data_IF_746698376286
#
_entry.id   IF_746698376286
#
_cell.length_a   1.000
_cell.length_b   1.000
_cell.length_c   1.000
_cell.angle_alpha   90.00
_cell.angle_beta   90.00
_cell.angle_gamma   90.00
#
_symmetry.space_group_name_H-M   'P 1'
#
loop_
_entity.id
_entity.type
_entity.pdbx_description
1 polymer ?
#
# COMPACT_ATOMS: atom_id res chain seq x y z
N UNK A 1 -39.39 -22.63 35.35
CA UNK A 1 -38.34 -22.04 35.14
C UNK A 1 -38.84 -20.76 35.94
N UNK A 2 -37.92 -20.83 37.22
CA UNK A 2 -37.95 -19.45 37.89
C UNK A 2 -37.05 -18.82 37.19
N UNK A 3 -38.06 -17.02 37.23
CA UNK A 3 -37.42 -15.78 36.79
C UNK A 3 -36.98 -15.39 37.76
N UNK A 4 -35.96 -15.05 38.48
CA UNK A 4 -35.24 -15.12 39.34
C UNK A 4 -34.39 -13.96 38.74
N UNK A 5 -34.18 -13.38 37.65
CA UNK A 5 -33.35 -12.52 37.28
C UNK A 5 -33.41 -11.18 36.33
N UNK A 6 -34.85 -11.67 35.90
CA UNK A 6 -35.55 -10.54 35.63
C UNK A 6 -37.19 -9.56 35.57
N UNK A 7 -37.33 -9.55 36.71
CA UNK A 7 -38.57 -8.75 37.36
C UNK A 7 -39.16 -7.63 35.98
N UNK A 8 -40.01 -8.20 35.24
CA UNK A 8 -40.28 -7.18 34.64
C UNK A 8 -41.22 -6.14 35.29
N UNK A 9 -41.20 -4.78 34.75
CA UNK A 9 -42.07 -3.50 35.01
C UNK A 9 -43.22 -3.20 34.71
N UNK A 10 -44.12 -3.40 35.56
CA UNK A 10 -45.87 -2.15 34.75
C UNK A 10 -45.91 -1.59 35.46
N UNK A 11 -45.76 -0.65 34.75
CA UNK A 11 -46.38 1.12 35.12
C UNK A 11 -47.45 1.55 34.36
N UNK A 12 -48.73 1.74 35.66
CA UNK A 12 -49.80 2.24 35.31
C UNK A 12 -49.82 3.74 35.59
N UNK A 13 -50.18 4.51 34.04
CA UNK A 13 -50.40 5.64 34.57
C UNK A 13 -51.48 6.22 34.62
N UNK A 14 -52.68 6.56 35.64
CA UNK A 14 -53.80 7.28 35.84
C UNK A 14 -54.05 7.96 34.86
N UNK A 15 -55.05 8.19 33.92
CA UNK A 15 -55.91 8.87 33.10
C UNK A 15 -55.97 10.54 33.42
N UNK A 16 -55.59 11.52 33.03
CA UNK A 16 -56.14 12.82 33.21
C UNK A 16 -56.79 13.41 32.22
N UNK A 17 -56.87 14.84 32.25
CA UNK A 17 -58.11 15.70 32.00
C UNK A 17 -57.45 15.55 29.94
N UNK A 18 -57.81 15.14 29.06
CA UNK A 18 -57.35 14.55 27.91
C UNK A 18 -56.35 14.13 27.80
N UNK A 19 -56.41 13.06 28.71
CA UNK A 19 -55.39 11.90 28.44
C UNK A 19 -56.05 10.79 29.05
N UNK A 20 -55.89 9.36 28.12
CA UNK A 20 -56.31 8.55 28.56
C UNK A 20 -55.46 7.82 29.66
N UNK A 21 -56.21 6.52 30.49
CA UNK A 21 -55.34 5.51 31.55
C UNK A 21 -53.76 5.19 30.22
N UNK A 22 -52.76 5.24 30.92
CA UNK A 22 -51.69 4.63 29.86
C UNK A 22 -51.01 3.14 30.54
N UNK A 23 -50.94 2.23 30.15
CA UNK A 23 -50.28 0.77 31.09
C UNK A 23 -49.12 0.79 30.19
N UNK A 24 -47.53 0.47 30.75
CA UNK A 24 -46.34 0.82 30.31
C UNK A 24 -45.72 -0.79 30.97
N UNK A 25 -45.49 -1.40 29.77
CA UNK A 25 -45.24 -2.77 30.23
C UNK A 25 -43.48 -2.34 29.66
N UNK A 26 -42.42 -2.69 30.62
CA UNK A 26 -41.14 -2.63 30.97
C UNK A 26 -39.99 -4.21 29.94
N UNK A 27 -40.95 -4.79 29.90
CA UNK A 27 -40.56 -6.39 29.56
C UNK A 27 -41.32 -6.79 28.27
N UNK A 28 -40.67 -6.77 27.07
CA UNK A 28 -41.80 -7.13 26.02
C UNK A 28 -41.69 -9.14 25.54
N UNK A 29 -41.14 -9.73 26.55
CA UNK A 29 -40.73 -11.11 26.85
C UNK A 29 -42.36 -11.42 27.47
N UNK A 30 -42.99 -10.64 28.44
CA UNK A 30 -44.15 -11.19 28.86
C UNK A 30 -45.24 -11.57 27.92
N UNK A 31 -44.94 -10.93 26.95
CA UNK A 31 -46.53 -11.05 25.67
C UNK A 31 -45.88 -11.75 24.27
N UNK A 32 -44.87 -12.24 24.28
CA UNK A 32 -44.20 -12.78 23.04
C UNK A 32 -44.49 -14.40 22.92
N UNK A 33 -44.87 -14.93 21.66
CA UNK A 33 -45.52 -16.37 21.38
C UNK A 33 -44.91 -17.27 22.07
N UNK A 34 -42.91 -16.94 22.24
CA UNK A 34 -42.16 -17.87 22.56
C UNK A 34 -42.76 -18.46 24.79
N UNK A 35 -42.93 -16.99 25.47
CA UNK A 35 -43.16 -17.30 26.62
C UNK A 35 -44.68 -17.42 27.18
N UNK A 36 -45.42 -16.94 26.46
CA UNK A 36 -46.77 -16.57 26.78
C UNK A 36 -47.52 -17.75 27.50
N UNK A 37 -46.87 -19.23 27.36
CA UNK A 37 -47.83 -19.84 28.12
C UNK A 37 -46.59 -20.04 29.82
N UNK A 38 -45.84 -19.57 29.48
CA UNK A 38 -44.97 -19.97 30.83
C UNK A 38 -45.45 -19.28 32.03
N UNK A 39 -45.62 -19.16 33.62
CA UNK A 39 -46.17 -19.08 34.31
C UNK A 39 -47.26 -18.20 34.27
N UNK A 40 -47.77 -17.01 35.23
CA UNK A 40 -48.66 -16.19 34.97
C UNK A 40 -48.86 -15.38 33.67
N UNK A 41 -47.90 -15.59 32.44
CA UNK A 41 -47.91 -14.82 31.95
C UNK A 41 -49.19 -14.29 30.69
N UNK A 42 -49.91 -15.63 30.64
CA UNK A 42 -51.36 -15.35 29.29
C UNK A 42 -51.91 -14.81 30.92
N UNK A 43 -52.49 -14.55 32.10
CA UNK A 43 -53.07 -14.34 32.94
C UNK A 43 -53.25 -12.91 33.28
N UNK A 44 -51.56 -11.98 33.03
CA UNK A 44 -51.25 -10.63 33.04
C UNK A 44 -52.03 -10.29 31.26
N UNK A 45 -51.40 -11.00 30.21
CA UNK A 45 -52.15 -10.32 28.92
C UNK A 45 -53.62 -10.44 28.79
N UNK A 46 -54.69 -11.52 29.35
CA UNK A 46 -55.55 -11.73 29.55
C UNK A 46 -56.53 -10.47 30.49
N UNK A 47 -55.67 -10.26 31.14
CA UNK A 47 -55.67 -8.52 32.22
C UNK A 47 -56.09 -7.39 31.73
N UNK A 48 -54.81 -7.27 30.52
CA UNK A 48 -54.74 -6.32 29.89
C UNK A 48 -55.30 -5.88 28.53
N UNK A 49 -55.65 -7.30 28.11
CA UNK A 49 -56.27 -6.55 26.58
C UNK A 49 -57.74 -7.62 26.63
N UNK A 50 -57.78 -8.27 27.61
CA UNK A 50 -59.16 -8.90 27.95
C UNK A 50 -60.36 -7.83 28.21
N UNK A 51 -59.80 -6.60 28.69
CA UNK A 51 -60.96 -5.86 29.34
C UNK A 51 -62.01 -4.87 28.56
N UNK A 52 -61.89 -5.11 26.93
CA UNK A 52 -62.34 -4.57 25.70
C UNK A 52 -62.39 -5.52 24.98
N UNK A 53 -63.51 -5.49 24.09
CA UNK A 53 -64.05 -6.52 23.07
C UNK A 53 -62.92 -5.64 21.56
N UNK A 54 -62.44 -4.68 21.97
CA UNK A 54 -61.94 -4.38 20.48
C UNK A 54 -60.59 -3.64 20.61
N UNK A 55 -59.43 -4.47 20.77
CA UNK A 55 -57.93 -4.10 20.48
C UNK A 55 -57.46 -3.39 19.62
N UNK A 56 -56.90 -2.44 19.17
CA UNK A 56 -55.98 -1.84 17.76
C UNK A 56 -54.81 -1.84 18.37
N UNK A 57 -54.01 -2.90 17.62
CA UNK A 57 -51.97 -2.68 17.77
C UNK A 57 -52.02 -1.92 16.38
N UNK A 58 -50.94 -0.92 17.49
CA UNK A 58 -50.44 -0.02 16.42
C UNK A 58 -48.90 0.26 16.38
N UNK A 59 -48.05 -0.12 15.31
CA UNK A 59 -47.38 0.12 15.19
C UNK A 59 -46.79 1.46 14.74
N UNK A 60 -45.65 1.80 16.06
CA UNK A 60 -45.16 3.42 15.15
C UNK A 60 -44.28 3.47 14.36
N UNK A 61 -44.42 4.10 13.49
CA UNK A 61 -43.61 4.57 12.27
C UNK A 61 -43.27 6.27 12.11
N UNK A 62 -41.67 6.48 11.64
CA UNK A 62 -41.46 7.62 11.57
C UNK A 62 -42.30 8.41 10.63
N UNK A 63 -43.25 7.75 9.79
CA UNK A 63 -43.95 8.92 8.86
C UNK A 63 -45.29 9.09 9.89
N UNK A 64 -46.27 8.44 10.97
CA UNK A 64 -46.74 9.07 11.97
C UNK A 64 -46.06 10.11 12.84
N UNK A 65 -45.10 10.51 12.99
CA UNK A 65 -44.50 12.01 12.97
C UNK A 65 -45.07 13.20 12.29
N UNK A 66 -45.67 13.54 12.74
CA UNK A 66 -46.27 15.19 11.81
C UNK A 66 -44.84 16.12 11.82
N UNK A 67 -45.07 16.93 10.80
CA UNK A 67 -43.34 17.56 10.87
C UNK A 67 -43.89 18.61 11.79
N UNK A 68 -43.36 18.65 13.17
CA UNK A 68 -43.37 19.87 13.99
C UNK A 68 -42.38 21.30 13.18
N UNK A 69 -43.26 21.87 13.26
CA UNK A 69 -42.75 23.53 12.97
C UNK A 69 -42.04 23.95 13.92
N UNK A 70 -41.18 23.15 14.76
CA UNK A 70 -40.04 23.75 15.95
C UNK A 70 -39.22 22.18 15.48
N UNK A 71 -38.14 22.46 14.79
CA UNK A 71 -36.69 21.92 14.87
C UNK A 71 -36.63 20.73 15.00
N UNK A 72 -36.18 19.80 14.37
CA UNK A 72 -35.91 18.44 14.45
C UNK A 72 -34.84 18.24 16.48
N UNK A 73 -35.64 18.03 17.18
CA UNK A 73 -35.46 17.73 18.13
C UNK A 73 -33.90 16.51 18.30
N UNK A 74 -33.01 16.76 18.10
CA UNK A 74 -31.91 16.53 17.59
C UNK A 74 -31.92 15.04 18.40
N UNK A 75 -31.89 13.73 18.00
CA UNK A 75 -31.77 12.64 18.65
C UNK A 75 -30.61 12.47 18.62
N UNK A 76 -29.84 13.14 18.35
CA UNK A 76 -28.05 13.53 18.83
C UNK A 76 -27.89 13.95 20.33
N UNK A 77 -26.93 13.52 20.79
CA UNK A 77 -26.72 14.06 22.14
C UNK A 77 -26.07 15.44 22.39
N UNK A 78 -25.87 16.11 23.37
CA UNK A 78 -25.31 17.97 23.01
C UNK A 78 -23.86 17.87 22.93
N UNK A 79 -22.99 16.68 23.01
CA UNK A 79 -21.66 16.05 22.60
C UNK A 79 -21.62 16.22 21.22
N UNK A 80 -22.78 15.86 20.58
CA UNK A 80 -22.33 15.49 19.20
C UNK A 80 -22.01 16.15 18.28
N UNK A 81 -23.09 17.70 18.59
CA UNK A 81 -21.90 19.11 17.42
C UNK A 81 -20.66 19.13 17.67
N UNK A 82 -20.36 19.46 19.03
CA UNK A 82 -18.94 19.69 19.26
C UNK A 82 -17.77 18.14 18.42
N UNK A 83 -18.31 17.33 18.79
CA UNK A 83 -17.64 15.85 18.16
C UNK A 83 -17.86 16.39 16.76
N UNK A 84 -18.11 16.51 16.21
CA UNK A 84 -18.48 16.70 14.27
C UNK A 84 -17.07 17.38 14.72
N UNK A 85 -17.32 18.84 14.90
CA UNK A 85 -16.68 19.87 15.08
C UNK A 85 -15.01 19.49 14.71
N UNK A 86 -14.49 18.73 16.43
CA UNK A 86 -13.27 18.24 16.57
C UNK A 86 -12.59 17.18 15.48
N UNK A 87 -13.81 16.36 15.13
CA UNK A 87 -12.91 15.49 13.96
C UNK A 87 -13.24 16.13 12.49
N UNK A 88 -13.90 17.21 12.58
CA UNK A 88 -13.62 17.86 11.22
C UNK A 88 -12.50 18.99 11.20
N UNK A 89 -11.92 19.52 12.23
CA UNK A 89 -11.13 19.93 12.33
C UNK A 89 -9.47 18.88 12.21
N UNK A 90 -9.75 17.85 13.05
CA UNK A 90 -8.34 16.80 12.90
C UNK A 90 -7.90 16.68 11.57
N UNK A 91 -9.36 15.94 11.09
CA UNK A 91 -9.33 15.92 9.44
C UNK A 91 -8.52 17.33 8.50
N UNK A 92 -8.80 18.02 8.81
CA UNK A 92 -8.31 19.44 7.93
C UNK A 92 -7.01 19.41 8.42
N UNK A 93 -6.68 19.43 9.80
CA UNK A 93 -4.68 19.42 9.97
C UNK A 93 -3.91 18.74 9.66
N UNK A 94 -4.64 17.14 9.28
CA UNK A 94 -4.04 15.69 9.17
C UNK A 94 -4.11 16.61 7.43
N UNK A 95 -4.95 16.63 6.92
CA UNK A 95 -5.05 17.55 5.45
C UNK A 95 -3.95 18.35 5.13
N UNK A 96 -3.66 19.34 6.01
CA UNK A 96 -2.63 20.34 6.19
C UNK A 96 -0.91 19.91 5.96
N UNK A 97 -1.10 18.99 7.21
CA UNK A 97 0.06 17.99 7.82
C UNK A 97 0.74 17.78 6.60
N UNK A 98 -0.14 16.57 5.79
CA UNK A 98 0.18 15.53 4.79
C UNK A 98 0.49 16.49 3.45
N UNK A 99 -0.31 17.07 3.43
CA UNK A 99 -0.29 18.27 2.21
C UNK A 99 0.70 18.90 2.12
N UNK A 100 1.13 19.59 3.16
CA UNK A 100 2.31 20.53 3.57
C UNK A 100 3.67 19.36 3.26
N UNK A 101 3.41 17.88 2.94
CA UNK A 101 4.96 17.72 2.73
C UNK A 101 4.69 17.46 1.05
N UNK A 102 3.92 18.24 0.20
CA UNK A 102 4.62 17.59 -1.46
C UNK A 102 5.73 19.11 -1.31
N UNK A 103 6.83 18.82 -0.31
CA UNK A 103 8.10 19.63 -0.52
C UNK A 103 8.30 19.81 -2.11
N UNK A 104 8.88 20.92 -2.80
CA UNK A 104 9.40 21.54 -4.16
C UNK A 104 8.79 20.15 -4.68
N UNK A 105 8.24 19.99 -5.75
CA UNK A 105 8.58 18.62 -6.91
C UNK A 105 10.04 19.99 -7.47
N UNK A 106 10.86 19.41 -7.37
CA UNK A 106 12.25 19.93 -8.02
C UNK A 106 12.01 19.70 -9.26
N UNK A 107 11.45 21.05 -9.86
CA UNK A 107 11.95 21.23 -11.39
C UNK A 107 13.09 20.67 -11.68
N UNK A 108 13.40 19.69 -11.69
CA UNK A 108 14.26 18.47 -12.48
C UNK A 108 14.53 19.69 -13.89
N UNK A 109 15.72 20.67 -13.67
CA UNK A 109 16.03 21.18 -14.59
C UNK A 109 15.75 20.32 -16.12
N UNK A 110 14.81 20.54 -16.88
CA UNK A 110 14.60 19.88 -17.97
C UNK A 110 15.95 19.99 -18.99
N UNK A 111 16.74 19.08 -19.28
CA UNK A 111 17.95 18.86 -19.55
C UNK A 111 18.41 19.80 -20.71
N UNK A 112 18.98 21.49 -20.13
CA UNK A 112 19.71 21.75 -21.29
C UNK A 112 20.39 21.04 -22.09
N UNK A 113 20.72 21.02 -22.91
CA UNK A 113 21.45 19.99 -24.00
C UNK A 113 23.40 20.27 -23.97
N UNK A 114 23.40 19.83 -22.29
CA UNK A 114 24.67 19.79 -21.97
C UNK A 114 25.62 18.32 -22.74
N UNK A 115 26.42 18.44 -23.39
CA UNK A 115 27.26 17.48 -24.35
C UNK A 115 27.30 16.28 -23.27
N UNK A 116 27.56 15.08 -23.19
CA UNK A 116 27.30 13.93 -22.72
C UNK A 116 28.72 13.46 -22.32
N UNK A 117 29.79 14.47 -22.54
CA UNK A 117 30.88 14.29 -21.73
C UNK A 117 31.04 14.97 -20.60
N UNK A 118 30.11 15.58 -19.88
CA UNK A 118 30.32 16.33 -18.57
C UNK A 118 30.42 14.96 -17.38
N UNK A 119 29.06 14.36 -17.21
CA UNK A 119 28.44 13.05 -16.16
C UNK A 119 29.66 12.25 -16.13
N UNK A 120 30.18 11.52 -17.31
CA UNK A 120 31.05 10.45 -17.31
C UNK A 120 32.44 11.24 -16.65
N UNK A 121 32.87 12.46 -16.84
CA UNK A 121 33.82 12.76 -16.53
C UNK A 121 33.89 12.75 -14.79
N UNK A 122 32.67 13.07 -14.04
CA UNK A 122 32.36 13.42 -12.66
C UNK A 122 32.34 12.45 -12.00
N UNK A 123 31.53 11.01 -12.65
CA UNK A 123 31.58 9.27 -12.48
C UNK A 123 33.08 9.29 -12.57
N UNK A 124 33.69 9.03 -13.52
CA UNK A 124 35.28 8.86 -13.26
C UNK A 124 35.99 9.22 -12.18
N UNK A 125 36.09 10.48 -11.33
CA UNK A 125 36.11 10.99 -10.85
C UNK A 125 35.88 10.04 -9.45
N UNK A 126 35.08 10.03 -9.21
CA UNK A 126 34.00 9.04 -8.06
C UNK A 126 34.48 7.93 -7.95
N UNK A 127 34.66 7.32 -9.24
CA UNK A 127 35.16 5.70 -8.88
C UNK A 127 36.78 5.40 -8.65
N UNK A 128 37.39 6.27 -9.30
CA UNK A 128 39.16 6.83 -8.79
C UNK A 128 39.30 6.52 -7.35
N UNK A 129 38.45 6.36 -5.99
CA UNK A 129 38.59 6.58 -4.78
C UNK A 129 38.73 5.07 -4.51
N UNK A 130 38.30 3.87 -5.01
CA UNK A 130 38.78 2.29 -4.87
C UNK A 130 39.21 1.87 -5.42
N UNK A 131 40.36 2.35 -5.52
CA UNK A 131 42.02 1.75 -6.23
C UNK A 131 42.29 0.05 -6.33
N UNK A 132 41.74 -0.60 -6.55
CA UNK A 132 41.68 -1.86 -6.40
C UNK A 132 41.62 -2.11 -8.17
N UNK A 133 42.55 -2.18 -8.64
CA UNK A 133 42.94 -2.04 -10.14
C UNK A 133 42.92 -3.30 -10.59
N UNK A 134 43.36 -4.68 -9.53
CA UNK A 134 43.05 -6.17 -10.33
C UNK A 134 41.29 -6.01 -10.54
N UNK A 135 40.77 -5.75 -9.35
CA UNK A 135 39.16 -5.84 -9.61
C UNK A 135 38.59 -5.08 -10.33
N UNK A 136 38.90 -3.96 -11.27
CA UNK A 136 38.46 -3.51 -12.38
C UNK A 136 38.92 -4.05 -13.51
N UNK A 137 40.09 -4.25 -13.62
CA UNK A 137 40.56 -5.49 -14.66
C UNK A 137 39.73 -6.12 -14.95
N UNK A 138 39.40 -7.33 -13.87
CA UNK A 138 38.74 -8.69 -13.57
C UNK A 138 37.04 -7.62 -14.17
N UNK A 139 36.57 -6.80 -13.77
CA UNK A 139 35.31 -6.92 -14.49
C UNK A 139 35.50 -6.74 -15.87
N UNK A 140 36.12 -5.54 -16.24
CA UNK A 140 36.74 -5.24 -17.71
C UNK A 140 36.75 -6.88 -18.24
N UNK A 141 37.19 -7.45 -18.10
CA UNK A 141 37.41 -8.93 -18.72
C UNK A 141 36.50 -9.39 -18.82
N UNK A 142 36.15 -9.95 -17.71
CA UNK A 142 34.63 -10.41 -17.36
C UNK A 142 33.05 -9.81 -18.35
N UNK A 143 33.17 -8.84 -18.67
CA UNK A 143 32.40 -8.23 -19.37
C UNK A 143 32.50 -7.82 -20.74
N UNK A 144 33.97 -7.79 -21.11
CA UNK A 144 34.85 -8.03 -22.81
C UNK A 144 34.15 -9.79 -23.19
N UNK A 145 34.58 -10.67 -21.96
CA UNK A 145 34.33 -11.79 -22.47
C UNK A 145 32.61 -12.43 -22.59
N UNK A 146 32.00 -11.55 -22.17
CA UNK A 146 30.02 -11.60 -22.10
C UNK A 146 29.68 -11.67 -23.12
N UNK A 147 30.22 -10.05 -23.39
CA UNK A 147 30.06 -9.69 -24.79
C UNK A 147 30.36 -10.12 -26.07
N UNK A 148 31.93 -10.66 -26.44
CA UNK A 148 32.10 -11.69 -27.16
C UNK A 148 31.52 -13.11 -27.62
N UNK A 149 31.38 -13.89 -26.27
CA UNK A 149 30.39 -14.97 -26.27
C UNK A 149 29.25 -14.50 -26.68
N UNK A 150 28.63 -13.59 -26.92
CA UNK A 150 27.48 -13.17 -27.46
C UNK A 150 27.49 -13.09 -28.66
N UNK A 151 28.09 -12.12 -29.22
CA UNK A 151 28.33 -11.84 -30.37
C UNK A 151 29.12 -12.90 -31.52
N UNK A 152 29.80 -13.93 -31.00
CA UNK A 152 30.59 -14.98 -31.38
C UNK A 152 29.27 -16.29 -31.18
N UNK A 153 28.33 -16.35 -30.64
CA UNK A 153 27.27 -17.41 -30.59
C UNK A 153 27.89 -18.50 -29.80
N UNK A 154 28.88 -18.06 -29.00
CA UNK A 154 29.40 -19.19 -27.89
C UNK A 154 28.80 -19.59 -27.06
N UNK A 155 28.57 -20.84 -26.02
CA UNK A 155 27.62 -21.21 -24.83
C UNK A 155 28.51 -20.04 -24.09
N UNK A 156 27.97 -19.79 -22.75
CA UNK A 156 28.37 -18.56 -21.51
C UNK A 156 29.41 -19.42 -20.60
N UNK A 157 29.53 -20.59 -20.59
CA UNK A 157 30.36 -21.98 -20.10
C UNK A 157 31.57 -22.18 -21.28
N UNK A 158 31.79 -20.83 -21.70
CA UNK A 158 33.04 -21.55 -23.03
C UNK A 158 34.56 -21.00 -22.25
N UNK A 159 35.21 -22.08 -22.27
CA UNK A 159 36.65 -21.67 -21.67
C UNK A 159 37.13 -20.28 -22.39
N UNK A 160 38.26 -19.31 -21.53
CA UNK A 160 38.68 -18.08 -21.99
C UNK A 160 40.00 -18.56 -23.35
N UNK A 161 40.21 -19.79 -23.32
CA UNK A 161 40.76 -19.96 -24.61
C UNK A 161 40.08 -20.13 -25.84
N UNK A 162 38.58 -21.30 -25.64
CA UNK A 162 37.84 -20.64 -26.81
C UNK A 162 37.09 -20.00 -27.32
N UNK A 163 36.83 -18.89 -26.45
CA UNK A 163 36.12 -17.42 -26.76
C UNK A 163 37.37 -16.75 -27.32
N UNK A 164 38.85 -16.84 -26.68
CA UNK A 164 39.99 -15.87 -27.54
C UNK A 164 40.33 -16.68 -29.13
N UNK A 165 40.13 -17.74 -29.25
CA UNK A 165 40.27 -18.49 -30.15
C UNK A 165 39.21 -18.27 -31.37
N UNK A 166 38.21 -17.69 -31.34
CA UNK A 166 37.09 -17.15 -32.02
C UNK A 166 37.15 -15.84 -32.36
N UNK A 167 37.59 -15.36 -31.17
CA UNK A 167 37.60 -14.07 -31.43
C UNK A 167 39.30 -13.16 -32.02
N UNK A 168 40.40 -13.94 -31.61
CA UNK A 168 41.01 -14.26 -33.01
C UNK A 168 41.35 -14.49 -34.38
N UNK A 169 40.28 -15.51 -35.00
CA UNK A 169 39.81 -15.83 -35.86
C UNK A 169 39.20 -14.37 -36.67
N UNK A 170 38.05 -13.80 -35.78
CA UNK A 170 37.18 -12.99 -36.81
C UNK A 170 37.88 -11.48 -36.70
N UNK A 171 38.47 -11.15 -35.49
CA UNK A 171 39.41 -9.73 -35.38
C UNK A 171 40.93 -9.70 -36.57
N UNK A 172 41.54 -10.95 -37.59
CA UNK A 172 42.69 -10.89 -37.99
C UNK A 172 44.04 -10.76 -36.51
N UNK A 173 43.36 -11.18 -34.90
CA UNK A 173 44.80 -10.99 -34.35
C UNK A 173 45.42 -12.42 -33.66
N UNK A 174 46.47 -12.35 -33.54
CA UNK A 174 47.27 -13.14 -33.17
C UNK A 174 46.61 -13.95 -31.63
N UNK A 175 46.29 -15.33 -31.64
CA UNK A 175 45.63 -15.98 -30.96
C UNK A 175 46.11 -16.08 -29.37
N UNK A 176 47.53 -15.59 -29.51
CA UNK A 176 48.48 -15.21 -28.40
C UNK A 176 48.24 -14.10 -27.47
N UNK A 177 47.78 -13.37 -28.14
CA UNK A 177 47.68 -11.58 -27.57
C UNK A 177 46.18 -11.46 -27.31
N UNK A 178 45.43 -11.86 -28.37
CA UNK A 178 44.00 -11.88 -28.08
C UNK A 178 44.11 -12.71 -26.13
N UNK A 179 44.43 -13.95 -25.93
CA UNK A 179 44.62 -14.69 -24.90
C UNK A 179 45.09 -14.31 -23.77
N UNK A 180 46.45 -13.59 -23.85
CA UNK A 180 46.88 -12.62 -22.93
C UNK A 180 46.20 -11.43 -22.37
N UNK A 181 45.12 -10.72 -23.29
CA UNK A 181 44.36 -9.75 -22.95
C UNK A 181 43.09 -9.91 -21.93
N UNK A 182 42.40 -11.13 -22.73
CA UNK A 182 41.63 -11.68 -21.80
C UNK A 182 41.53 -12.58 -20.43
N UNK A 183 43.03 -12.58 -20.57
CA UNK A 183 43.02 -13.76 -18.71
C UNK A 183 44.42 -12.53 -18.14
N UNK A 184 45.13 -11.86 -18.65
CA UNK A 184 46.10 -11.07 -17.74
C UNK A 184 45.72 -10.65 -16.09
N UNK A 185 46.61 -11.25 -15.34
CA UNK A 185 45.96 -11.35 -13.64
C UNK A 185 46.72 -9.63 -12.87
N UNK A 186 47.30 -8.86 -13.78
CA UNK A 186 48.40 -7.96 -12.70
C UNK A 186 48.51 -6.81 -13.59
N UNK A 187 47.75 -5.37 -12.93
CA UNK A 187 48.02 -4.29 -13.95
C UNK A 187 49.04 -3.55 -12.61
N UNK A 188 50.01 -2.68 -13.08
CA UNK A 188 51.07 -2.01 -12.17
C UNK A 188 50.75 -0.67 -11.47
N UNK A 189 49.91 0.41 -12.79
CA UNK A 189 49.93 1.45 -12.74
C UNK A 189 48.30 1.88 -13.62
N UNK A 190 47.96 3.18 -13.53
CA UNK A 190 46.52 3.60 -14.03
C UNK A 190 46.49 3.70 -15.39
N UNK A 191 47.75 3.85 -15.95
CA UNK A 191 47.89 4.14 -17.20
C UNK A 191 48.23 2.70 -17.65
N UNK A 192 48.48 1.86 -17.19
CA UNK A 192 48.84 0.22 -18.02
C UNK A 192 47.19 -0.30 -18.06
N UNK A 193 46.09 0.25 -16.90
CA UNK A 193 44.87 -0.24 -17.20
C UNK A 193 43.77 0.52 -18.10
N UNK A 194 44.60 1.62 -18.33
CA UNK A 194 43.58 2.50 -19.58
C UNK A 194 44.21 1.75 -20.77
N UNK A 195 45.25 1.73 -20.83
CA UNK A 195 45.96 1.05 -22.12
C UNK A 195 45.33 -0.40 -22.43
N UNK A 196 44.85 -1.32 -21.35
CA UNK A 196 44.07 -2.66 -21.30
C UNK A 196 43.21 -2.27 -21.84
N UNK A 197 42.24 -1.55 -20.95
CA UNK A 197 40.53 -1.54 -21.26
C UNK A 197 40.47 -0.80 -22.79
N UNK A 198 41.25 0.14 -23.25
CA UNK A 198 41.23 0.59 -25.11
C UNK A 198 41.81 -1.04 -25.47
N UNK A 199 42.32 -1.72 -25.56
CA UNK A 199 42.96 -3.01 -26.26
C UNK A 199 41.79 -3.73 -26.42
N UNK A 200 41.14 -3.61 -25.11
CA UNK A 200 39.86 -4.56 -24.84
C UNK A 200 38.64 -4.28 -25.50
N UNK A 201 38.24 -2.87 -26.05
CA UNK A 201 37.55 -2.24 -26.45
C UNK A 201 37.59 -2.28 -28.09
N UNK A 202 39.16 -2.31 -28.52
CA UNK A 202 39.29 -1.69 -29.97
C UNK A 202 39.09 -3.34 -30.53
N UNK A 203 39.78 -4.73 -29.50
CA UNK A 203 38.83 -5.98 -29.91
C UNK A 203 37.35 -6.24 -29.92
N UNK A 204 36.87 -5.97 -29.27
CA UNK A 204 35.32 -5.94 -29.42
C UNK A 204 34.45 -5.15 -30.76
N UNK A 205 35.61 -3.87 -30.74
CA UNK A 205 35.08 -3.18 -32.29
C UNK A 205 35.47 -3.87 -33.32
N UNK A 206 36.44 -4.76 -33.22
CA UNK A 206 36.99 -5.62 -34.51
C UNK A 206 36.44 -6.72 -34.89
N UNK A 207 35.58 -7.11 -33.65
CA UNK A 207 35.06 -8.84 -33.87
C UNK A 207 33.65 -8.30 -34.47
N UNK A 208 32.82 -6.90 -33.92
CA UNK A 208 31.98 -6.44 -34.29
C UNK A 208 31.45 -5.39 -35.63
N UNK A 209 32.93 -5.52 -36.32
CA UNK A 209 32.81 -4.64 -37.92
C UNK A 209 32.97 -5.84 -38.68
N UNK A 210 33.14 -7.10 -38.57
CA UNK A 210 33.31 -8.19 -39.69
C UNK A 210 31.78 -8.85 -39.64
#
# INVERSE_FOLDING_TARGET
PDKSDGGGAMVSLPGAAGRPPVILLGDDTLISNGTILDSDNAAIALHLFGQTDHLIWYVPSLADVAPSESSSRSIAPEWFGPGVAVATSAVVFLCLWRGRRLGRLVTEPLPVIVRAVETTASRGRMYRKSHDRTRALAVLQLATRRRLTAYLGLSASSAVSSVAAAAAAVSGRSYHDVLALLSSTAVRDDSSLLELANNLIALEKEVRRR
#
